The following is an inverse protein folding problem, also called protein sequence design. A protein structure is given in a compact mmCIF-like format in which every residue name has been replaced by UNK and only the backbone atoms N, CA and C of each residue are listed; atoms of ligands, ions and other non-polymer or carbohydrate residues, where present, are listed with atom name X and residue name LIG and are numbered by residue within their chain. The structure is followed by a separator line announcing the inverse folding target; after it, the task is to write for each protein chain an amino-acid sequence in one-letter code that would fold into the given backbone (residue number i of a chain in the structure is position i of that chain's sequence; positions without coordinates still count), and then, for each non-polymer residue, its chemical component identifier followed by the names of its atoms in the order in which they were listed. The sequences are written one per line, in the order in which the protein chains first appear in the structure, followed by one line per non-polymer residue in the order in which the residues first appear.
data_IF_833461318428
#
_entry.id   IF_833461318428
#
_cell.length_a   1.000
_cell.length_b   1.000
_cell.length_c   1.000
_cell.angle_alpha   90.00
_cell.angle_beta   90.00
_cell.angle_gamma   90.00
#
_symmetry.space_group_name_H-M   'P 1'
#
loop_
_entity.id
_entity.type
_entity.pdbx_description
1 polymer ?
#
# COMPACT_ATOMS: atom_id res chain seq x y z
N UNK A 1 1.25 57.82 -26.54
CA UNK A 1 -0.07 57.02 -26.31
C UNK A 1 0.88 56.36 -25.25
N UNK A 2 0.65 56.31 -23.51
CA UNK A 2 1.05 55.68 -22.94
C UNK A 2 -0.49 54.31 -22.20
N UNK A 3 0.00 53.43 -22.11
CA UNK A 3 -0.88 51.88 -21.50
C UNK A 3 -0.70 52.07 -20.20
N UNK A 4 -1.30 51.84 -19.93
CA UNK A 4 -1.25 52.06 -17.99
C UNK A 4 -1.24 50.49 -17.80
N UNK A 5 -0.06 50.17 -16.97
CA UNK A 5 -0.49 48.84 -16.38
C UNK A 5 -1.35 48.37 -15.47
N UNK A 6 -2.31 47.84 -15.13
CA UNK A 6 -3.23 47.25 -13.94
C UNK A 6 -2.22 46.48 -13.03
N UNK A 7 -2.78 46.72 -11.84
CA UNK A 7 -2.22 45.46 -10.67
C UNK A 7 -3.41 44.76 -10.35
N UNK A 8 -3.68 43.55 -10.63
CA UNK A 8 -4.33 42.55 -10.22
C UNK A 8 -3.73 41.86 -9.14
N UNK A 9 -3.83 42.42 -7.14
CA UNK A 9 -3.53 42.10 -6.28
C UNK A 9 -4.76 41.02 -6.09
N UNK A 10 -4.75 39.45 -5.93
CA UNK A 10 -6.07 39.18 -5.52
C UNK A 10 -4.77 38.41 -4.36
N UNK A 11 -5.69 38.39 -3.37
CA UNK A 11 -5.29 37.89 -2.10
C UNK A 11 -5.53 36.03 -1.97
N UNK A 12 -4.66 35.43 -1.86
CA UNK A 12 -5.18 33.93 -2.18
C UNK A 12 -5.16 33.35 0.02
N UNK A 13 -5.78 32.69 -0.42
CA UNK A 13 -5.36 32.38 1.29
C UNK A 13 -5.21 31.72 1.78
N UNK A 14 -4.64 31.86 3.13
CA UNK A 14 -3.46 31.71 3.62
C UNK A 14 -2.70 29.87 4.15
N UNK A 15 -3.94 29.10 3.77
CA UNK A 15 -3.91 27.76 3.65
C UNK A 15 -3.04 26.71 2.71
N UNK A 16 -2.25 27.52 1.62
CA UNK A 16 -1.71 26.99 1.02
C UNK A 16 -0.09 27.28 0.85
N UNK A 17 0.25 27.75 1.93
CA UNK A 17 1.45 28.39 1.97
C UNK A 17 2.18 27.18 2.75
N UNK A 18 1.21 26.85 3.62
CA UNK A 18 2.52 25.48 4.69
C UNK A 18 2.87 24.36 3.94
N UNK A 19 1.88 23.67 3.14
CA UNK A 19 2.53 22.36 2.28
C UNK A 19 3.39 22.74 1.33
N UNK A 20 3.82 24.38 0.78
CA UNK A 20 4.89 24.31 -0.10
C UNK A 20 5.95 24.71 0.48
N UNK A 21 6.01 25.39 1.49
CA UNK A 21 6.99 25.36 2.39
C UNK A 21 8.10 23.98 3.29
N UNK A 22 7.14 23.26 3.73
CA UNK A 22 7.84 21.70 3.78
C UNK A 22 8.78 21.36 2.83
N UNK A 23 8.33 20.96 1.44
CA UNK A 23 8.84 20.60 0.13
C UNK A 23 10.18 21.71 0.27
N UNK A 24 10.18 23.03 0.02
CA UNK A 24 11.36 24.36 -0.12
C UNK A 24 11.87 24.17 0.63
N UNK A 25 12.12 23.64 2.06
CA UNK A 25 13.14 23.31 3.02
C UNK A 25 13.95 22.09 2.75
N UNK A 26 13.28 20.97 2.46
CA UNK A 26 13.84 19.95 2.14
C UNK A 26 14.31 19.89 0.86
N UNK A 27 14.49 21.04 -0.23
CA UNK A 27 15.56 20.97 -1.21
C UNK A 27 16.33 22.01 -0.97
N UNK A 28 16.67 22.44 -0.27
CA UNK A 28 17.63 23.83 0.61
C UNK A 28 18.69 22.91 1.66
N UNK A 29 18.65 21.99 2.09
CA UNK A 29 19.45 21.44 2.68
C UNK A 29 20.45 20.10 2.02
N UNK A 30 19.68 19.94 0.84
CA UNK A 30 20.73 19.10 0.01
C UNK A 30 22.00 19.81 -1.10
N UNK A 31 22.03 21.43 -0.89
CA UNK A 31 22.74 21.87 -1.74
C UNK A 31 24.33 22.63 -0.90
N UNK A 32 24.43 22.11 0.11
CA UNK A 32 25.69 22.21 0.98
C UNK A 32 27.03 21.33 1.03
N UNK A 33 26.42 20.26 0.27
CA UNK A 33 27.64 19.23 0.78
C UNK A 33 28.27 18.48 -0.79
N UNK A 34 28.12 19.43 -1.52
CA UNK A 34 29.02 18.56 -2.92
C UNK A 34 30.51 18.09 -2.51
N UNK A 35 31.04 16.91 -1.63
CA UNK A 35 31.34 16.14 -1.19
C UNK A 35 31.72 15.22 -2.22
N UNK A 36 32.65 14.92 -3.29
CA UNK A 36 32.75 14.09 -4.18
C UNK A 36 32.44 12.89 -3.86
N UNK A 37 31.47 12.64 -5.10
CA UNK A 37 30.57 11.05 -5.13
C UNK A 37 31.86 10.26 -4.99
N UNK A 38 31.94 9.62 -4.10
CA UNK A 38 33.31 8.35 -4.33
C UNK A 38 32.26 7.34 -5.26
N UNK A 39 33.03 6.91 -6.31
CA UNK A 39 32.37 6.01 -7.11
C UNK A 39 32.36 4.73 -6.52
N UNK A 40 31.08 4.59 -6.52
CA UNK A 40 30.45 3.53 -5.95
C UNK A 40 31.23 1.82 -6.24
N UNK A 41 32.14 1.45 -4.53
CA UNK A 41 33.13 0.19 -5.02
C UNK A 41 32.50 -0.76 -5.88
N UNK A 42 33.37 -1.23 -6.82
CA UNK A 42 32.97 -2.26 -7.96
C UNK A 42 32.21 -3.48 -7.26
N UNK A 43 31.37 -3.76 -7.32
CA UNK A 43 30.60 -4.88 -6.75
C UNK A 43 31.24 -5.58 -7.84
N UNK A 44 31.63 -6.49 -7.99
CA UNK A 44 32.02 -7.99 -9.13
C UNK A 44 30.89 -7.76 -9.91
N UNK A 45 30.91 -7.35 -11.47
CA UNK A 45 30.13 -6.80 -12.27
C UNK A 45 29.59 -8.40 -12.59
N UNK A 46 28.41 -8.60 -11.96
CA UNK A 46 27.41 -9.69 -12.11
C UNK A 46 26.98 -9.84 -13.74
N UNK A 47 27.53 -11.19 -13.98
CA UNK A 47 27.38 -11.12 -15.65
C UNK A 47 26.23 -10.55 -16.51
N UNK A 48 26.08 -10.18 -17.44
CA UNK A 48 24.87 -9.75 -18.20
C UNK A 48 23.90 -11.25 -18.05
N UNK A 49 22.42 -11.41 -17.54
CA UNK A 49 21.40 -12.70 -17.52
C UNK A 49 19.84 -12.17 -17.51
N UNK A 50 19.55 -13.48 -17.37
CA UNK A 50 18.21 -13.33 -17.20
C UNK A 50 17.89 -14.20 -16.28
N UNK A 51 16.90 -13.80 -15.29
CA UNK A 51 16.43 -14.80 -14.29
C UNK A 51 14.80 -15.11 -14.17
N UNK A 52 15.20 -16.29 -14.36
CA UNK A 52 13.31 -16.82 -14.72
C UNK A 52 13.10 -17.17 -12.86
N UNK A 53 12.22 -16.78 -12.29
CA UNK A 53 12.52 -17.12 -10.75
C UNK A 53 10.45 -17.45 -10.52
N UNK A 54 10.49 -17.80 -9.13
CA UNK A 54 9.17 -17.82 -8.81
C UNK A 54 8.97 -19.29 -7.56
N UNK A 55 7.63 -19.54 -7.38
CA UNK A 55 6.94 -20.92 -6.51
C UNK A 55 6.00 -21.03 -6.86
N UNK A 56 5.70 -22.29 -6.83
CA UNK A 56 4.32 -22.75 -6.52
C UNK A 56 3.89 -22.89 -5.26
N UNK A 57 2.59 -22.81 -4.91
CA UNK A 57 2.03 -22.46 -3.61
C UNK A 57 0.78 -23.40 -3.35
N UNK A 58 0.60 -24.17 -2.44
CA UNK A 58 -0.73 -24.31 -2.06
C UNK A 58 -1.17 -24.13 -0.75
N UNK A 59 -2.50 -23.17 -0.55
CA UNK A 59 -2.87 -23.23 0.98
C UNK A 59 -3.95 -24.20 0.94
N UNK A 60 -4.44 -24.33 2.26
CA UNK A 60 -5.38 -25.11 2.80
C UNK A 60 -5.84 -24.37 4.18
N UNK A 61 -6.98 -23.93 4.43
CA UNK A 61 -7.34 -23.53 5.32
C UNK A 61 -8.70 -23.67 6.09
N UNK A 62 -9.65 -23.43 7.32
CA UNK A 62 -10.27 -23.24 8.28
C UNK A 62 -10.47 -21.49 8.54
N UNK A 63 -11.39 -21.46 8.21
CA UNK A 63 -12.14 -20.02 8.71
C UNK A 63 -13.73 -20.68 9.48
N UNK A 64 -12.93 -20.22 10.96
CA UNK A 64 -13.61 -20.57 12.24
C UNK A 64 -15.36 -20.11 12.34
N UNK A 65 -15.28 -18.89 11.87
CA UNK A 65 -16.14 -17.64 12.01
C UNK A 65 -16.50 -17.37 9.64
N UNK A 66 -16.93 -16.60 9.44
CA UNK A 66 -16.96 -16.07 8.03
C UNK A 66 -16.27 -14.99 7.65
N UNK A 67 -16.44 -15.13 6.51
CA UNK A 67 -15.94 -13.80 5.91
C UNK A 67 -16.53 -13.58 4.19
N UNK A 68 -16.57 -12.94 3.56
CA UNK A 68 -16.92 -12.52 1.87
C UNK A 68 -16.62 -13.70 1.17
N UNK A 69 -17.48 -14.44 0.48
CA UNK A 69 -16.97 -15.48 -0.05
C UNK A 69 -16.00 -14.96 -1.02
N UNK A 70 -15.51 -14.44 -1.88
CA UNK A 70 -14.61 -13.90 -2.49
C UNK A 70 -13.24 -13.46 -2.21
N UNK A 71 -13.16 -13.42 -0.40
CA UNK A 71 -12.09 -13.21 0.51
C UNK A 71 -11.52 -14.79 1.34
N UNK A 72 -12.21 -15.94 0.92
CA UNK A 72 -12.56 -16.57 1.40
C UNK A 72 -10.69 -17.28 1.75
N UNK A 73 -9.62 -17.57 1.28
CA UNK A 73 -8.05 -17.40 1.89
C UNK A 73 -7.50 -16.36 2.39
N UNK A 74 -8.19 -15.03 2.78
CA UNK A 74 -7.38 -14.01 3.10
C UNK A 74 -7.86 -13.67 4.97
N UNK A 75 -6.97 -12.62 5.71
CA UNK A 75 -7.96 -12.52 6.34
C UNK A 75 -7.92 -10.80 6.64
N UNK A 76 -9.01 -10.26 6.02
CA UNK A 76 -9.07 -8.83 6.13
C UNK A 76 -10.46 -8.29 6.63
N UNK A 77 -10.12 -7.93 7.33
CA UNK A 77 -11.03 -7.08 8.25
C UNK A 77 -11.86 -6.36 7.71
N UNK A 78 -11.93 -5.69 6.65
CA UNK A 78 -12.91 -4.87 5.54
C UNK A 78 -13.75 -5.82 4.96
N UNK A 79 -13.18 -6.96 4.92
CA UNK A 79 -14.33 -8.28 4.35
C UNK A 79 -14.67 -9.38 5.28
N UNK A 80 -15.02 -8.70 6.69
CA UNK A 80 -15.79 -9.32 7.61
C UNK A 80 -16.99 -9.23 7.50
N UNK A 81 -18.10 -9.96 8.28
CA UNK A 81 -19.26 -8.97 8.47
C UNK A 81 -19.36 -8.08 8.63
N UNK A 82 -20.31 -6.92 7.83
CA UNK A 82 -20.93 -5.89 8.68
C UNK A 82 -22.42 -6.07 9.44
N UNK A 83 -22.75 -6.56 8.98
CA UNK A 83 -24.28 -7.18 10.02
C UNK A 83 -24.31 -8.46 10.13
N UNK A 84 -25.26 -8.89 11.16
CA UNK A 84 -25.14 -10.73 11.41
C UNK A 84 -25.29 -11.54 10.44
N UNK A 85 -25.22 -12.50 10.12
CA UNK A 85 -25.45 -13.22 8.87
C UNK A 85 -25.51 -12.79 7.25
N UNK A 86 -24.31 -11.50 7.22
CA UNK A 86 -23.83 -10.82 5.82
C UNK A 86 -23.58 -12.46 5.44
N UNK A 87 -22.79 -13.08 5.61
CA UNK A 87 -21.83 -14.27 4.91
C UNK A 87 -22.52 -15.52 4.53
N UNK A 88 -23.60 -16.01 5.62
CA UNK A 88 -24.34 -17.22 6.00
C UNK A 88 -23.58 -17.52 7.36
N UNK A 89 -23.29 -19.03 7.03
CA UNK A 89 -22.97 -19.74 8.50
C UNK A 89 -21.77 -19.96 8.73
N UNK A 90 -21.12 -19.70 9.88
CA UNK A 90 -19.91 -20.15 10.22
C UNK A 90 -19.03 -21.86 10.07
N UNK A 91 -17.70 -21.51 9.70
CA UNK A 91 -16.61 -23.00 9.02
C UNK A 91 -16.85 -23.28 7.87
N UNK A 92 -15.81 -22.46 7.65
CA UNK A 92 -15.48 -22.66 5.91
C UNK A 92 -14.71 -23.04 5.66
N UNK A 93 -13.90 -24.47 5.22
CA UNK A 93 -12.73 -25.06 4.40
C UNK A 93 -12.72 -24.90 3.26
N UNK A 94 -11.59 -24.54 3.25
CA UNK A 94 -11.24 -23.81 1.24
C UNK A 94 -9.52 -24.14 0.84
N UNK A 95 -9.29 -24.45 -0.63
CA UNK A 95 -7.86 -25.02 -0.23
C UNK A 95 -7.70 -23.71 -1.79
N UNK A 96 -6.55 -23.37 -2.13
CA UNK A 96 -6.05 -22.87 -3.22
C UNK A 96 -4.95 -22.55 -3.61
N UNK A 97 -4.20 -22.42 -4.84
CA UNK A 97 -3.21 -22.05 -5.32
C UNK A 97 -2.91 -20.60 -5.48
N UNK A 98 -3.91 -19.79 -5.33
CA UNK A 98 -3.57 -18.55 -5.96
C UNK A 98 -2.48 -17.67 -5.30
N UNK A 99 -2.03 -17.95 -4.57
CA UNK A 99 -0.20 -17.49 -4.45
C UNK A 99 0.96 -17.75 -5.30
N UNK A 100 0.54 -18.34 -6.21
CA UNK A 100 1.52 -18.92 -6.95
C UNK A 100 1.59 -18.14 -8.04
N UNK A 101 3.01 -17.83 -7.69
CA UNK A 101 3.86 -16.32 -8.41
C UNK A 101 5.21 -17.15 -9.32
N UNK A 102 5.39 -16.13 -10.36
CA UNK A 102 6.69 -16.44 -11.51
C UNK A 102 6.76 -15.29 -11.89
N UNK A 103 8.16 -14.70 -12.06
CA UNK A 103 8.77 -13.55 -12.33
C UNK A 103 9.92 -13.60 -13.34
N UNK A 104 10.55 -12.59 -13.99
CA UNK A 104 11.72 -12.96 -14.91
C UNK A 104 12.30 -11.23 -15.02
N UNK A 105 13.38 -11.86 -14.25
CA UNK A 105 14.23 -10.52 -14.07
C UNK A 105 15.47 -10.59 -15.77
N UNK A 106 15.65 -9.22 -16.11
CA UNK A 106 16.85 -9.53 -16.85
C UNK A 106 17.71 -7.89 -16.01
N UNK A 107 19.48 -8.32 -16.51
CA UNK A 107 20.28 -7.39 -15.62
C UNK A 107 21.17 -7.42 -17.27
N UNK A 108 21.01 -5.74 -18.23
CA UNK A 108 21.74 -5.81 -19.66
C UNK A 108 22.59 -4.97 -19.39
N UNK A 109 23.97 -4.87 -19.64
CA UNK A 109 25.04 -3.67 -19.66
C UNK A 109 24.72 -2.90 -20.94
N UNK A 110 24.78 -1.62 -20.57
CA UNK A 110 24.59 -0.68 -21.79
C UNK A 110 25.63 0.18 -21.46
N UNK A 111 26.02 1.36 -22.70
CA UNK A 111 26.55 2.43 -22.36
C UNK A 111 26.46 3.46 -21.51
N UNK A 112 25.24 3.26 -21.03
CA UNK A 112 24.73 4.16 -19.55
C UNK A 112 24.43 3.57 -18.42
N UNK A 113 25.17 2.22 -18.38
CA UNK A 113 25.29 1.83 -17.03
C UNK A 113 23.98 0.47 -17.36
N UNK A 114 23.79 -0.05 -15.88
CA UNK A 114 23.01 -1.56 -15.81
C UNK A 114 21.73 -1.77 -16.27
N UNK A 115 20.88 -1.57 -17.30
CA UNK A 115 19.48 -1.73 -17.29
C UNK A 115 18.75 -3.31 -16.43
N UNK A 116 17.97 -2.64 -15.20
CA UNK A 116 17.38 -3.48 -15.23
C UNK A 116 16.17 -3.83 -15.50
N UNK A 117 15.54 -5.22 -15.38
CA UNK A 117 13.86 -4.94 -15.42
C UNK A 117 13.27 -6.30 -14.49
N UNK A 118 11.88 -6.26 -14.28
CA UNK A 118 11.60 -7.11 -13.81
C UNK A 118 10.15 -6.80 -14.51
N UNK A 119 9.71 -8.36 -14.36
CA UNK A 119 7.82 -8.37 -15.17
C UNK A 119 7.67 -10.06 -14.36
N UNK A 120 6.81 -9.78 -13.34
CA UNK A 120 6.05 -10.07 -12.37
C UNK A 120 4.51 -10.88 -12.08
N UNK A 121 4.12 -11.89 -11.97
CA UNK A 121 2.69 -12.03 -12.01
C UNK A 121 2.05 -13.19 -10.81
N UNK A 122 1.05 -12.90 -10.41
CA UNK A 122 0.59 -14.40 -9.83
C UNK A 122 -0.61 -15.01 -10.29
N UNK A 123 -0.87 -15.73 -9.60
CA UNK A 123 -2.34 -16.13 -9.28
C UNK A 123 -4.03 -15.76 -9.17
N UNK A 124 -3.50 -14.60 -8.13
CA UNK A 124 -4.41 -14.20 -6.66
C UNK A 124 -5.25 -12.93 -8.05
N UNK A 125 -6.33 -13.16 -8.59
CA UNK A 125 -7.58 -12.56 -8.78
C UNK A 125 -7.76 -11.45 -7.41
N UNK A 126 -8.14 -10.14 -8.38
CA UNK A 126 -8.65 -9.25 -7.11
C UNK A 126 -9.84 -8.12 -8.00
N UNK A 127 -10.10 -7.40 -7.62
CA UNK A 127 -11.06 -6.61 -7.90
C UNK A 127 -12.80 -7.53 -8.76
N UNK A 128 -12.95 -7.12 -10.28
CA UNK A 128 -13.80 -7.90 -10.69
C UNK A 128 -13.46 -9.57 -10.79
N UNK A 129 -12.16 -9.57 -10.33
CA UNK A 129 -11.38 -11.19 -10.26
C UNK A 129 -11.77 -11.99 -8.83
N UNK A 130 -11.53 -10.74 -8.47
CA UNK A 130 -11.45 -11.66 -6.87
C UNK A 130 -12.19 -12.99 -6.64
N UNK A 131 -11.44 -13.86 -5.62
CA UNK A 131 -12.26 -15.23 -5.19
C UNK A 131 -11.40 -16.28 -6.50
N UNK A 132 -11.24 -15.53 -7.74
CA UNK A 132 -10.91 -16.22 -8.85
C UNK A 132 -9.32 -16.62 -8.85
N UNK A 133 -8.82 -17.74 -9.56
CA UNK A 133 -7.33 -18.16 -9.72
C UNK A 133 -6.97 -17.57 -11.34
N UNK A 134 -6.71 -16.26 -11.51
CA UNK A 134 -6.55 -15.51 -12.61
C UNK A 134 -5.81 -14.50 -12.36
N UNK A 135 -4.43 -14.82 -13.68
CA UNK A 135 -3.52 -14.21 -13.89
C UNK A 135 -3.25 -13.01 -13.67
N UNK A 136 -2.28 -11.75 -12.52
CA UNK A 136 -2.47 -10.48 -11.79
C UNK A 136 -1.11 -9.85 -11.79
N UNK A 137 -0.92 -8.81 -12.78
CA UNK A 137 0.52 -8.09 -13.31
C UNK A 137 0.87 -7.68 -11.49
N UNK A 138 1.97 -8.11 -10.91
CA UNK A 138 2.23 -7.58 -10.08
C UNK A 138 3.96 -6.09 -10.24
N UNK A 139 3.92 -6.56 -11.02
CA UNK A 139 5.45 -5.69 -11.74
C UNK A 139 5.40 -5.86 -12.87
N UNK A 140 5.91 -4.59 -13.97
CA UNK A 140 6.44 -4.58 -14.82
C UNK A 140 7.35 -2.99 -15.16
N UNK A 141 8.61 -3.64 -14.95
CA UNK A 141 9.39 -2.04 -14.47
C UNK A 141 10.79 -2.71 -15.01
N UNK A 142 11.32 -1.37 -15.06
CA UNK A 142 13.10 -1.33 -15.46
C UNK A 142 13.34 -0.13 -15.19
N UNK A 143 14.41 -0.16 -14.99
CA UNK A 143 15.28 0.91 -14.48
C UNK A 143 16.78 1.15 -14.92
N UNK A 144 17.37 2.10 -14.91
CA UNK A 144 18.54 2.39 -15.37
C UNK A 144 19.44 3.90 -14.30
N UNK A 145 21.07 3.34 -13.92
CA UNK A 145 21.11 4.50 -13.41
C UNK A 145 20.36 4.69 -12.11
N UNK A 146 19.74 5.78 -11.82
CA UNK A 146 19.22 7.05 -11.24
C UNK A 146 17.46 6.92 -11.43
N UNK A 147 17.17 6.20 -12.53
CA UNK A 147 15.71 6.49 -13.27
C UNK A 147 15.20 4.94 -13.32
N UNK A 148 13.83 5.35 -12.93
CA UNK A 148 13.44 3.98 -13.11
C UNK A 148 11.66 4.00 -13.70
N UNK A 149 10.86 3.41 -14.67
CA UNK A 149 9.32 3.57 -14.77
C UNK A 149 9.00 2.22 -14.96
N UNK A 150 7.40 2.26 -15.04
CA UNK A 150 6.08 1.11 -15.27
C UNK A 150 5.82 1.10 -13.76
N UNK A 151 5.50 -0.07 -13.60
CA UNK A 151 4.69 -0.62 -12.38
C UNK A 151 5.44 -1.32 -11.37
N UNK A 152 5.59 -0.66 -10.09
CA UNK A 152 6.00 -1.29 -8.85
C UNK A 152 5.52 -0.88 -7.52
N UNK A 153 6.13 -1.34 -6.59
CA UNK A 153 6.41 -0.61 -5.05
C UNK A 153 6.56 0.59 -5.35
N UNK A 154 4.94 1.48 -5.02
CA UNK A 154 5.26 2.58 -4.51
C UNK A 154 5.87 3.09 -3.45
N UNK A 155 6.63 4.42 -3.29
CA UNK A 155 7.64 4.82 -2.68
C UNK A 155 7.26 5.32 -1.61
N UNK A 156 5.88 5.43 -1.57
CA UNK A 156 5.58 5.30 -0.18
C UNK A 156 4.84 4.33 1.06
N UNK A 157 5.57 3.04 0.10
CA UNK A 157 5.10 1.90 0.90
C UNK A 157 6.47 0.95 1.45
N UNK A 158 6.80 0.60 2.30
CA UNK A 158 7.84 -0.43 3.05
C UNK A 158 7.58 -1.76 2.63
N UNK A 159 8.00 -2.77 1.37
CA UNK A 159 7.57 -4.37 1.51
C UNK A 159 8.38 -4.80 2.83
N UNK A 160 9.84 -4.39 3.31
CA UNK A 160 10.57 -4.47 4.17
C UNK A 160 9.66 -5.54 5.40
N UNK A 161 8.74 -4.38 6.13
CA UNK A 161 8.19 -4.51 6.96
C UNK A 161 6.75 -5.92 7.18
N UNK A 162 7.01 -6.38 5.97
CA UNK A 162 5.76 -7.17 6.01
C UNK A 162 6.33 -8.92 6.24
N UNK A 163 5.54 -9.18 7.64
CA UNK A 163 6.28 -10.47 8.27
C UNK A 163 6.58 -12.02 7.67
N UNK A 164 7.14 -12.35 8.27
CA UNK A 164 7.04 -13.83 7.60
C UNK A 164 6.16 -14.92 7.58
N UNK A 165 4.99 -14.12 7.30
CA UNK A 165 3.88 -14.90 7.11
C UNK A 165 3.30 -16.08 5.68
N UNK A 166 2.16 -17.40 6.35
CA UNK A 166 1.81 -17.85 5.16
C UNK A 166 0.53 -17.21 3.98
N UNK A 167 -0.16 -16.03 5.15
CA UNK A 167 -1.47 -15.75 4.94
C UNK A 167 -0.82 -14.53 3.48
N UNK A 168 -1.91 -14.59 2.49
CA UNK A 168 -1.26 -13.69 1.40
C UNK A 168 -1.81 -12.19 1.32
N UNK A 169 -2.52 -11.78 2.01
CA UNK A 169 -2.75 -9.79 1.88
C UNK A 169 -2.00 -9.06 3.24
N UNK A 170 -1.97 -9.93 4.65
CA UNK A 170 -1.03 -9.56 5.14
C UNK A 170 -1.55 -8.42 6.38
N UNK A 171 -1.16 -7.60 6.90
CA UNK A 171 -1.01 -6.99 7.62
C UNK A 171 -1.99 -5.42 7.51
N UNK A 172 -3.29 -5.74 8.24
CA UNK A 172 -4.48 -4.76 7.72
C UNK A 172 -4.37 -3.05 7.82
N UNK A 173 -3.10 -2.64 8.50
CA UNK A 173 -2.66 -1.56 8.91
C UNK A 173 -1.56 -0.68 8.21
N UNK A 174 -0.91 -1.81 7.36
CA UNK A 174 0.30 -1.51 6.58
C UNK A 174 -0.09 -0.52 4.62
N UNK A 175 0.96 0.35 4.80
CA UNK A 175 0.81 0.47 3.29
C UNK A 175 1.53 -0.43 2.68
N UNK A 176 0.56 -0.97 1.55
CA UNK A 176 0.74 -1.82 0.28
C UNK A 176 0.32 -1.81 -1.16
N UNK A 177 1.07 -1.31 -1.84
CA UNK A 177 0.50 -0.83 -2.94
C UNK A 177 1.69 -0.33 -4.21
N UNK A 178 1.06 -1.13 -5.06
CA UNK A 178 2.03 -0.92 -6.40
C UNK A 178 1.10 -0.32 -7.30
N UNK A 179 2.40 0.63 -7.49
CA UNK A 179 1.44 1.82 -8.95
C UNK A 179 2.20 2.43 -10.30
N UNK A 180 1.83 2.46 -11.10
CA UNK A 180 2.18 3.19 -12.68
C UNK A 180 3.26 3.87 -12.22
N UNK A 181 3.81 4.45 -12.41
CA UNK A 181 5.04 5.51 -11.97
C UNK A 181 6.53 5.88 -12.85
N UNK A 182 6.47 7.11 -12.66
CA UNK A 182 8.31 7.24 -13.31
C UNK A 182 9.00 8.06 -11.68
N UNK A 183 9.92 7.04 -11.35
CA UNK A 183 10.51 7.64 -9.85
C UNK A 183 12.49 8.16 -10.41
N UNK A 184 12.92 8.96 -9.48
CA UNK A 184 14.08 9.31 -9.64
C UNK A 184 15.02 8.72 -7.84
N UNK A 185 15.91 8.35 -8.18
CA UNK A 185 16.85 7.31 -6.91
C UNK A 185 17.88 8.31 -7.08
N UNK A 186 18.16 9.87 -6.20
CA UNK A 186 19.38 10.34 -6.36
C UNK A 186 20.43 9.68 -5.41
N UNK A 187 19.91 9.03 -4.42
CA UNK A 187 20.91 8.07 -3.66
C UNK A 187 20.09 6.58 -3.43
N UNK A 188 20.76 5.84 -3.98
CA UNK A 188 20.52 4.32 -3.98
C UNK A 188 21.82 3.36 -3.56
N UNK A 189 21.98 3.57 -2.26
CA UNK A 189 23.56 3.08 -1.49
C UNK A 189 22.57 2.33 -0.69
N UNK A 190 23.43 1.20 0.01
CA UNK A 190 22.95 0.07 0.72
C UNK A 190 22.32 0.64 2.33
N UNK A 191 23.07 1.52 2.76
CA UNK A 191 22.65 2.02 4.04
C UNK A 191 21.80 2.95 4.05
N UNK A 192 21.60 3.96 3.08
CA UNK A 192 20.71 5.18 2.72
C UNK A 192 20.66 5.22 1.15
N UNK A 193 19.19 5.49 1.29
CA UNK A 193 18.24 5.75 -0.33
C UNK A 193 17.21 6.67 -0.03
N UNK A 194 17.39 7.11 -0.97
CA UNK A 194 16.29 8.49 -1.86
C UNK A 194 15.82 8.44 -2.72
N UNK A 195 13.95 8.13 -3.00
CA UNK A 195 13.69 8.30 -4.17
C UNK A 195 12.63 8.80 -3.95
N UNK A 196 12.18 9.59 -5.26
CA UNK A 196 10.88 10.48 -5.81
C UNK A 196 10.40 9.56 -6.54
N UNK A 197 8.84 9.79 -6.67
CA UNK A 197 8.21 9.49 -8.22
C UNK A 197 7.31 10.21 -8.08
N UNK A 198 6.07 10.25 -9.44
CA UNK A 198 5.56 10.73 -9.89
C UNK A 198 4.46 9.50 -10.46
N UNK A 199 3.65 9.25 -9.53
CA UNK A 199 3.09 7.89 -10.01
C UNK A 199 1.54 8.44 -10.28
N UNK A 200 0.67 7.45 -11.10
CA UNK A 200 -0.58 7.37 -11.49
C UNK A 200 -1.75 7.65 -10.17
N UNK A 201 -2.61 8.78 -10.29
CA UNK A 201 -3.27 9.22 -9.17
C UNK A 201 -4.79 8.35 -9.22
N UNK A 202 -5.14 8.26 -7.90
CA UNK A 202 -6.78 7.45 -8.02
C UNK A 202 -7.13 7.49 -6.68
N UNK A 203 -8.69 7.23 -6.53
CA UNK A 203 -8.96 7.41 -5.23
C UNK A 203 -10.44 6.76 -5.23
N UNK A 204 -11.03 6.68 -4.27
CA UNK A 204 -12.60 5.83 -4.06
C UNK A 204 -13.43 6.98 -3.28
N UNK A 205 -14.57 6.75 -3.71
CA UNK A 205 -15.81 7.72 -2.96
C UNK A 205 -16.53 6.63 -2.77
N UNK A 206 -17.12 7.18 -1.29
CA UNK A 206 -18.16 6.75 -0.49
C UNK A 206 -19.30 7.95 -1.01
N UNK A 207 -20.39 7.72 -1.26
CA UNK A 207 -21.28 8.24 -0.93
C UNK A 207 -22.43 8.58 -0.14
N UNK A 208 -22.24 7.36 1.43
CA UNK A 208 -22.61 7.16 2.11
C UNK A 208 -24.50 7.17 2.17
N UNK A 209 -24.99 7.76 2.92
CA UNK A 209 -26.44 7.79 3.07
C UNK A 209 -26.96 8.12 1.68
N UNK A 210 -26.50 8.82 1.04
CA UNK A 210 -26.87 9.23 -0.53
C UNK A 210 -26.47 8.07 -1.67
N UNK A 211 -25.70 7.22 -1.25
CA UNK A 211 -25.56 6.19 -2.47
C UNK A 211 -26.51 5.75 -2.91
N UNK A 212 -27.74 5.58 -2.57
CA UNK A 212 -28.54 4.98 -3.38
C UNK A 212 -29.50 6.46 -4.38
N UNK A 213 -29.22 8.12 -3.79
CA UNK A 213 -29.82 8.96 -4.69
C UNK A 213 -29.38 9.15 -6.53
N UNK A 214 -30.17 9.43 -7.58
CA UNK A 214 -29.58 9.51 -8.61
C UNK A 214 -28.90 11.06 -8.72
N UNK A 215 -29.05 11.74 -7.76
CA UNK A 215 -28.15 12.78 -8.21
C UNK A 215 -26.70 12.60 -7.54
N UNK A 216 -26.22 11.81 -7.08
CA UNK A 216 -25.20 11.12 -6.81
C UNK A 216 -24.05 10.44 -7.87
N UNK A 217 -25.12 9.83 -9.36
CA UNK A 217 -24.53 9.13 -10.13
C UNK A 217 -23.56 9.97 -11.15
N UNK A 218 -24.13 11.45 -11.59
CA UNK A 218 -22.70 11.94 -12.11
C UNK A 218 -21.82 12.78 -11.26
N UNK A 219 -21.39 12.40 -10.16
CA UNK A 219 -20.54 13.15 -9.19
C UNK A 219 -19.47 11.92 -9.47
N UNK A 220 -18.37 12.60 -10.08
CA UNK A 220 -17.14 11.63 -10.60
C UNK A 220 -16.20 12.60 -9.71
N UNK A 221 -15.34 11.71 -9.73
CA UNK A 221 -13.48 11.98 -9.05
C UNK A 221 -12.97 11.95 -10.53
N UNK A 222 -11.81 13.42 -10.82
CA UNK A 222 -11.37 13.83 -11.89
C UNK A 222 -9.85 14.18 -11.50
N UNK A 223 -9.06 13.08 -11.64
CA UNK A 223 -7.36 13.15 -11.21
C UNK A 223 -6.75 14.22 -12.57
N UNK A 224 -6.21 15.56 -12.06
CA UNK A 224 -5.82 16.74 -13.10
C UNK A 224 -4.35 16.45 -13.31
N UNK A 225 -3.69 16.05 -11.88
CA UNK A 225 -2.16 15.93 -11.29
C UNK A 225 -2.56 14.90 -10.90
N UNK A 226 -0.74 14.16 -11.67
CA UNK A 226 -0.38 12.61 -10.96
C UNK A 226 0.02 13.00 -9.63
N UNK A 227 -0.02 11.98 -8.40
CA UNK A 227 0.09 11.90 -7.21
C UNK A 227 1.74 12.01 -6.97
N UNK A 228 2.72 12.63 -6.03
CA UNK A 228 4.00 12.28 -5.40
C UNK A 228 3.89 11.79 -4.53
N UNK A 229 5.02 10.95 -4.75
CA UNK A 229 5.74 9.98 -3.04
C UNK A 229 7.07 10.37 -3.35
N UNK A 230 7.63 10.56 -2.00
CA UNK A 230 9.07 10.42 -1.67
C UNK A 230 8.95 9.40 -0.72
N UNK A 231 10.79 8.83 -0.58
CA UNK A 231 10.94 8.23 0.56
C UNK A 231 12.57 8.45 0.95
N UNK A 232 12.90 8.50 1.94
CA UNK A 232 14.48 8.49 2.73
C UNK A 232 13.87 7.41 3.54
N UNK A 233 15.55 6.35 3.24
CA UNK A 233 15.90 5.26 4.32
C UNK A 233 16.99 5.44 5.12
N UNK A 234 17.72 5.22 6.07
CA UNK A 234 18.57 5.26 6.39
C UNK A 234 18.96 4.43 7.64
N UNK A 235 20.02 3.53 7.36
CA UNK A 235 19.92 2.48 8.21
C UNK A 235 21.70 2.06 8.59
N UNK A 236 21.66 0.84 8.66
CA UNK A 236 23.00 -0.12 8.62
C UNK A 236 22.84 -1.13 9.26
N UNK A 237 23.91 -1.71 10.02
CA UNK A 237 23.85 -3.41 10.19
C UNK A 237 23.21 -3.81 11.15
N UNK A 238 22.66 -2.93 12.29
CA UNK A 238 21.44 -3.13 13.21
C UNK A 238 19.53 -3.08 12.72
N UNK A 239 19.81 -2.50 11.07
CA UNK A 239 18.27 -2.29 10.79
C UNK A 239 18.18 -0.88 10.11
N UNK A 240 17.19 -0.29 10.26
CA UNK A 240 17.29 1.42 9.05
C UNK A 240 15.65 1.74 10.25
N UNK A 241 15.83 2.61 9.82
CA UNK A 241 14.17 3.60 9.79
C UNK A 241 13.90 4.61 8.35
N UNK A 242 12.88 4.61 8.10
CA UNK A 242 12.42 4.89 6.91
C UNK A 242 11.42 5.80 6.99
N UNK A 243 11.44 7.14 5.98
CA UNK A 243 10.24 8.41 6.26
C UNK A 243 9.71 8.05 4.87
N UNK A 244 8.11 8.28 4.40
CA UNK A 244 8.07 8.32 3.59
C UNK A 244 6.73 9.15 3.32
N UNK A 245 6.75 10.24 2.06
CA UNK A 245 5.18 10.97 1.74
C UNK A 245 4.61 10.99 0.81
N UNK A 246 3.75 11.33 0.93
CA UNK A 246 2.61 11.59 -0.86
C UNK A 246 1.95 12.46 -0.29
N UNK A 247 2.02 12.74 -1.40
CA UNK A 247 0.90 14.08 -1.75
C UNK A 247 0.39 13.73 -2.91
N UNK A 248 -0.98 14.17 -3.28
CA UNK A 248 -1.76 14.27 -4.05
C UNK A 248 -2.98 15.31 -4.07
N UNK A 249 -3.58 15.06 -5.69
CA UNK A 249 -4.57 16.56 -5.71
C UNK A 249 -5.59 16.14 -6.59
N UNK A 250 -6.60 16.40 -6.18
CA UNK A 250 -7.71 16.03 -7.48
C UNK A 250 -9.36 16.43 -7.11
N UNK A 251 -9.90 16.37 -8.03
CA UNK A 251 -10.97 17.21 -8.09
C UNK A 251 -12.55 16.47 -8.27
N UNK A 252 -13.71 16.73 -7.58
CA UNK A 252 -14.81 16.32 -7.36
C UNK A 252 -15.60 17.13 -8.29
N UNK A 253 -15.97 16.91 -9.81
CA UNK A 253 -16.87 17.24 -10.73
C UNK A 253 -18.34 16.87 -10.48
N UNK A 254 -19.17 17.84 -10.22
CA UNK A 254 -20.57 17.64 -10.27
C UNK A 254 -21.40 18.16 -11.22
N UNK A 255 -21.48 16.85 -12.59
CA UNK A 255 -21.67 16.90 -13.80
C UNK A 255 -23.37 17.53 -13.77
N UNK A 256 -24.15 17.25 -12.96
CA UNK A 256 -25.75 18.08 -13.16
C UNK A 256 -25.64 19.67 -12.82
N UNK A 257 -26.16 20.05 -13.47
CA UNK A 257 -26.79 21.40 -13.29
C UNK A 257 -27.63 21.72 -12.03
N UNK A 258 -27.16 22.97 -11.30
CA UNK A 258 -27.73 23.58 -10.40
C UNK A 258 -28.36 22.35 -9.29
N UNK A 259 -27.98 21.48 -8.65
CA UNK A 259 -28.88 20.83 -7.78
C UNK A 259 -27.66 20.33 -6.35
N UNK A 260 -26.34 20.38 -6.82
CA UNK A 260 -25.95 20.30 -5.28
C UNK A 260 -24.34 20.94 -5.13
N UNK A 261 -24.13 21.09 -6.41
CA UNK A 261 -22.79 22.24 -6.29
C UNK A 261 -21.85 21.25 -5.55
N UNK A 262 -21.43 20.42 -5.73
CA UNK A 262 -20.52 19.27 -4.92
C UNK A 262 -18.87 19.62 -5.52
N UNK A 263 -18.90 20.35 -6.61
CA UNK A 263 -17.14 20.85 -7.08
C UNK A 263 -16.33 21.11 -6.49
N UNK A 264 -15.54 20.37 -6.27
CA UNK A 264 -14.09 20.95 -5.33
C UNK A 264 -13.03 20.49 -6.02
N UNK A 265 -12.04 21.46 -5.31
CA UNK A 265 -10.30 20.56 -5.22
C UNK A 265 -10.09 20.53 -4.42
N UNK A 266 -9.58 19.12 -4.07
CA UNK A 266 -9.04 18.61 -2.78
C UNK A 266 -7.67 18.36 -2.72
N UNK A 267 -6.72 18.58 -1.90
CA UNK A 267 -5.62 18.51 -2.07
C UNK A 267 -4.92 17.92 -0.52
N UNK A 268 -4.30 16.77 -0.63
CA UNK A 268 -4.01 15.53 0.47
C UNK A 268 -2.81 15.15 0.54
N UNK A 269 -2.49 14.39 1.48
CA UNK A 269 -1.48 13.53 1.31
C UNK A 269 -1.51 12.41 2.87
N UNK A 270 -0.10 11.59 2.88
CA UNK A 270 0.16 11.38 4.15
C UNK A 270 1.76 10.88 4.60
N UNK A 271 1.88 10.54 5.48
CA UNK A 271 3.19 10.30 5.97
C UNK A 271 3.70 8.64 6.29
N UNK A 272 4.05 7.60 5.85
CA UNK A 272 4.83 6.54 6.50
C UNK A 272 5.68 6.55 6.98
N UNK A 273 6.16 6.08 8.75
CA UNK A 273 7.24 5.86 9.19
C UNK A 273 7.23 4.11 9.22
N UNK A 274 8.71 3.67 8.90
CA UNK A 274 8.70 1.94 8.99
C UNK A 274 10.39 1.77 9.18
N UNK A 275 10.43 0.73 10.32
CA UNK A 275 11.51 -0.08 10.54
C UNK A 275 11.83 -1.22 10.63
N UNK A 276 12.42 -1.43 10.20
CA UNK A 276 13.34 -3.20 10.50
C UNK A 276 14.59 -3.45 11.38
N UNK A 277 14.43 -4.15 12.96
CA UNK A 277 14.90 -3.94 13.18
C UNK A 277 15.72 -5.25 14.03
N UNK A 278 17.03 -5.73 13.81
CA UNK A 278 18.12 -6.97 14.07
C UNK A 278 17.90 -6.67 15.56
N UNK A 279 17.19 -7.49 16.08
CA UNK A 279 17.43 -7.61 17.89
C UNK A 279 18.71 -8.55 18.33
N UNK A 280 19.37 -9.12 18.20
CA UNK A 280 20.35 -9.72 18.76
C UNK A 280 19.94 -11.34 18.12
N UNK A 281 21.01 -12.03 17.67
CA UNK A 281 21.05 -13.55 16.56
C UNK A 281 19.58 -13.40 15.12
N UNK A 282 19.37 -13.91 15.02
CA UNK A 282 18.57 -14.25 14.27
C UNK A 282 16.89 -14.04 14.18
N UNK A 283 16.66 -12.65 14.80
CA UNK A 283 15.46 -11.95 15.58
C UNK A 283 15.36 -10.88 14.30
N UNK A 284 14.28 -10.38 14.56
CA UNK A 284 13.92 -9.21 13.86
C UNK A 284 12.45 -8.44 14.00
N UNK A 285 12.83 -7.33 14.76
CA UNK A 285 11.18 -6.36 14.79
C UNK A 285 11.02 -5.40 13.47
N UNK A 286 10.04 -5.64 12.98
CA UNK A 286 9.15 -4.94 11.81
C UNK A 286 7.43 -4.08 12.71
N UNK A 287 8.49 -2.67 12.21
CA UNK A 287 6.85 -2.29 12.49
C UNK A 287 6.84 -0.84 11.29
N UNK A 288 5.28 -0.21 11.61
CA UNK A 288 5.30 1.01 10.92
C UNK A 288 4.11 1.24 11.13
N UNK A 289 4.02 3.20 11.19
CA UNK A 289 3.03 3.87 11.40
C UNK A 289 3.17 4.99 10.12
N UNK A 290 1.73 5.04 9.71
CA UNK A 290 1.14 5.91 8.71
C UNK A 290 0.03 6.50 9.23
N UNK A 291 -0.43 7.56 8.40
CA UNK A 291 -1.10 8.62 8.57
C UNK A 291 -1.25 9.47 8.06
N UNK A 292 -2.39 9.63 7.30
CA UNK A 292 -2.82 10.48 6.45
C UNK A 292 -4.39 11.18 6.06
N UNK A 293 -4.75 11.59 4.39
CA UNK A 293 -6.01 11.85 4.66
C UNK A 293 -6.36 11.10 3.55
N UNK A 294 -7.20 10.52 2.71
CA UNK A 294 -7.32 9.89 1.45
C UNK A 294 -6.37 9.00 0.72
N UNK A 295 -5.46 8.52 1.97
CA UNK A 295 -4.78 7.48 1.64
C UNK A 295 -5.43 6.02 1.82
N UNK A 296 -6.67 5.60 1.57
CA UNK A 296 -7.12 4.18 1.51
C UNK A 296 -6.99 3.56 0.59
N UNK A 297 -6.52 3.82 -0.78
CA UNK A 297 -6.22 3.14 -1.69
C UNK A 297 -4.88 2.75 -1.66
N UNK A 298 -3.85 3.50 -0.56
CA UNK A 298 -2.45 2.43 -0.49
C UNK A 298 -2.44 2.13 0.59
N UNK A 299 -3.83 1.63 1.48
CA UNK A 299 -3.37 1.17 2.74
C UNK A 299 -4.04 -0.39 1.98
N UNK A 300 -3.42 -1.16 2.75
CA UNK A 300 -3.40 -2.77 2.51
C UNK A 300 -5.14 -3.60 2.80
N UNK A 301 -5.40 -2.34 3.68
CA UNK A 301 -7.06 -3.01 4.27
C UNK A 301 -7.99 -1.52 4.60
N UNK A 302 -8.17 -1.25 3.64
CA UNK A 302 -9.34 0.20 4.05
C UNK A 302 -10.36 0.24 2.70
N UNK A 303 -11.26 0.99 3.58
CA UNK A 303 -12.76 1.27 2.64
C UNK A 303 -12.67 2.02 1.66
N UNK A 304 -12.68 3.12 1.87
CA UNK A 304 -12.70 4.53 0.93
C UNK A 304 -11.42 6.06 1.06
N UNK A 305 -11.62 6.76 0.33
CA UNK A 305 -10.74 7.73 0.94
C UNK A 305 -11.32 8.75 0.55
N UNK A 306 -12.26 9.03 0.35
CA UNK A 306 -13.36 10.13 0.16
C UNK A 306 -14.87 9.54 0.84
N UNK A 307 -16.06 10.69 1.73
CA UNK A 307 -17.00 10.39 2.04
C UNK A 307 -17.90 12.00 2.22
N UNK A 308 -19.25 12.19 1.79
CA UNK A 308 -19.72 13.08 2.30
C UNK A 308 -20.16 13.55 3.32
N UNK A 309 -19.83 14.78 3.74
CA UNK A 309 -19.96 15.45 5.04
C UNK A 309 -20.58 16.80 5.02
N UNK A 310 -21.54 17.30 6.22
CA UNK A 310 -22.19 18.29 5.99
C UNK A 310 -21.11 19.56 6.14
N UNK A 311 -21.73 20.41 5.44
CA UNK A 311 -21.34 21.74 5.56
C UNK A 311 -21.41 22.99 6.02
N UNK A 312 -21.19 23.10 7.08
CA UNK A 312 -22.62 24.09 8.23
C UNK A 312 -22.06 26.16 7.38
N UNK A 313 -22.70 26.48 7.94
CA UNK A 313 -22.58 28.10 7.52
C UNK A 313 -22.63 28.11 6.15
N UNK A 314 -23.02 26.99 5.15
CA UNK A 314 -23.13 27.57 3.58
C UNK A 314 -24.23 26.90 2.92
N UNK A 315 -25.44 27.66 3.32
CA UNK A 315 -26.94 27.11 2.86
C UNK A 315 -26.92 26.24 1.74
N UNK A 316 -26.60 27.23 0.26
CA UNK A 316 -26.18 26.70 -0.83
C UNK A 316 -25.04 25.67 -1.45
N UNK A 317 -24.70 25.21 -0.54
CA UNK A 317 -23.74 23.84 -0.42
C UNK A 317 -23.86 23.17 0.69
N UNK A 318 -25.06 22.22 1.31
CA UNK A 318 -25.13 21.71 2.70
C UNK A 318 -24.12 20.68 2.90
N UNK A 319 -23.66 20.15 1.46
CA UNK A 319 -23.19 18.96 1.97
C UNK A 319 -21.99 19.10 0.95
N UNK A 320 -20.70 18.54 1.69
CA UNK A 320 -18.94 18.61 0.76
C UNK A 320 -18.50 17.49 0.17
N UNK A 321 -17.77 16.76 0.11
CA UNK A 321 -16.80 15.96 -0.04
C UNK A 321 -15.65 16.11 0.72
N UNK A 322 -15.29 15.18 1.73
CA UNK A 322 -14.16 15.47 2.57
C UNK A 322 -13.56 14.31 2.26
N UNK A 323 -11.84 14.17 2.38
CA UNK A 323 -11.04 13.19 2.53
C UNK A 323 -10.79 12.74 4.02
N UNK A 324 -11.16 11.18 3.99
CA UNK A 324 -11.02 10.55 5.08
C UNK A 324 -9.83 10.59 5.81
N UNK A 325 -9.88 10.51 7.32
CA UNK A 325 -8.64 10.60 8.11
C UNK A 325 -8.25 8.89 8.06
N UNK A 326 -6.92 8.10 7.81
CA UNK A 326 -6.90 7.09 7.86
C UNK A 326 -5.15 6.99 8.70
N UNK A 327 -5.35 5.65 9.70
CA UNK A 327 -4.39 5.40 10.43
C UNK A 327 -3.79 3.83 10.35
N UNK A 328 -2.78 3.31 10.32
CA UNK A 328 -2.35 2.32 10.37
C UNK A 328 -1.35 2.25 11.15
N UNK A 329 -0.94 1.12 11.99
CA UNK A 329 -0.16 0.16 12.87
C UNK A 329 0.06 -0.89 12.63
N UNK A 330 1.45 -1.56 12.30
CA UNK A 330 1.90 -2.43 12.10
C UNK A 330 3.29 -2.91 13.07
N UNK A 331 3.14 -4.40 13.99
CA UNK A 331 4.28 -4.33 14.54
C UNK A 331 4.50 -6.12 14.70
N UNK A 332 5.49 -6.31 14.43
CA UNK A 332 5.94 -8.18 14.03
C UNK A 332 7.14 -8.34 14.44
N UNK A 333 7.18 -9.31 14.93
CA UNK A 333 8.61 -10.47 16.27
C UNK A 333 8.48 -11.59 15.16
N UNK A 334 9.96 -11.66 14.13
CA UNK A 334 10.05 -12.64 13.33
C UNK A 334 11.59 -13.09 13.87
N UNK A 335 11.18 -14.53 14.33
CA UNK A 335 12.14 -15.18 15.25
C UNK A 335 12.75 -16.06 14.12
N UNK A 336 14.04 -16.63 14.18
CA UNK A 336 14.11 -17.93 13.67
C UNK A 336 14.83 -18.87 14.63
N UNK A 337 14.74 -19.67 14.89
CA UNK A 337 14.98 -20.73 15.58
C UNK A 337 16.19 -21.63 15.67
N UNK A 338 16.29 -21.66 13.88
CA UNK A 338 17.81 -22.00 13.28
C UNK A 338 17.32 -21.96 11.90
N UNK A 339 18.17 -22.65 11.03
CA UNK A 339 18.63 -22.10 9.92
C UNK A 339 17.05 -22.91 8.87
N UNK A 340 16.37 -23.74 9.67
CA UNK A 340 14.78 -24.49 8.69
C UNK A 340 13.77 -23.93 9.81
N UNK A 341 13.61 -23.55 11.20
CA UNK A 341 12.36 -23.00 11.38
C UNK A 341 12.80 -21.96 12.04
N UNK A 342 11.05 -20.94 11.53
CA UNK A 342 11.22 -19.92 12.00
C UNK A 342 10.03 -19.67 12.51
N UNK A 343 9.41 -18.45 12.68
CA UNK A 343 7.82 -18.21 13.75
C UNK A 343 7.87 -16.66 13.22
N UNK A 344 6.86 -16.05 12.95
CA UNK A 344 6.51 -14.82 12.93
C UNK A 344 4.97 -14.42 13.97
N UNK A 345 5.06 -13.62 14.39
CA UNK A 345 4.32 -13.20 15.63
C UNK A 345 3.98 -11.60 15.55
N UNK A 346 2.69 -11.08 15.25
CA UNK A 346 2.51 -10.04 15.83
C UNK A 346 0.70 -9.22 15.37
N UNK A 347 0.76 -7.99 15.60
CA UNK A 347 -0.61 -7.44 15.08
C UNK A 347 -0.57 -6.14 14.34
N UNK A 348 -1.50 -5.88 13.45
CA UNK A 348 -1.59 -4.91 13.05
C UNK A 348 -2.97 -3.77 13.13
N UNK A 349 -3.45 -2.75 12.98
CA UNK A 349 -4.29 -2.22 12.81
C UNK A 349 -4.89 -0.82 11.85
N UNK A 350 -5.84 -0.84 10.94
CA UNK A 350 -6.40 0.20 10.38
C UNK A 350 -7.63 0.66 10.98
N UNK A 351 -7.78 2.34 10.85
CA UNK A 351 -8.23 2.97 11.96
C UNK A 351 -9.02 4.20 10.66
N UNK A 352 -10.66 4.35 10.37
CA UNK A 352 -10.82 5.39 9.17
C UNK A 352 -11.45 6.09 10.35
N UNK A 353 -11.44 7.38 10.05
CA UNK A 353 -12.15 8.57 10.96
C UNK A 353 -13.27 9.01 10.11
N UNK A 354 -14.69 7.95 10.21
CA UNK A 354 -15.98 8.26 9.49
C UNK A 354 -16.24 10.10 9.75
N UNK A 355 -17.41 10.07 8.51
CA UNK A 355 -18.18 11.40 8.56
C UNK A 355 -19.29 11.01 8.67
N UNK A 356 -20.26 11.94 9.40
CA UNK A 356 -21.84 12.08 10.14
C UNK A 356 -22.92 11.45 9.08
N UNK A 357 -22.10 11.47 8.17
CA UNK A 357 -23.50 11.06 6.56
C UNK A 357 -22.95 9.66 6.14
N UNK A 358 -21.97 8.81 6.36
CA UNK A 358 -21.37 7.39 6.35
C UNK A 358 -22.76 6.80 7.24
N UNK A 359 -23.06 5.35 6.05
CA UNK A 359 -24.39 4.49 6.88
C UNK A 359 -23.23 3.94 8.20
N UNK A 360 -24.16 3.40 9.54
CA UNK A 360 -24.01 3.41 10.48
C UNK A 360 -23.23 1.82 10.78
N UNK A 361 -23.42 0.68 9.79
CA UNK A 361 -22.23 -0.09 9.14
C UNK A 361 -21.10 0.24 8.50
N UNK A 362 -21.21 1.24 8.10
CA UNK A 362 -19.53 1.55 7.49
C UNK A 362 -18.13 0.80 8.01
N UNK A 363 -17.18 0.90 7.25
CA UNK A 363 -16.21 0.07 8.20
C UNK A 363 -15.32 1.30 8.92
N UNK A 364 -15.21 0.79 10.54
CA UNK A 364 -14.44 2.15 11.27
C UNK A 364 -12.61 1.54 11.34
N UNK A 365 -12.76 0.21 11.71
CA UNK A 365 -11.38 -0.14 12.51
C UNK A 365 -11.46 -1.66 12.00
N UNK A 366 -10.18 -2.09 11.70
CA UNK A 366 -9.72 -3.29 11.59
C UNK A 366 -8.48 -3.64 12.44
N UNK A 367 -8.45 -4.93 13.27
CA UNK A 367 -7.68 -5.42 13.92
C UNK A 367 -7.29 -6.40 13.35
N UNK A 368 -5.86 -6.72 13.28
CA UNK A 368 -5.41 -8.07 12.80
C UNK A 368 -4.30 -8.42 13.35
N UNK A 369 -4.24 -10.02 13.49
CA UNK A 369 -3.05 -10.31 14.09
C UNK A 369 -2.88 -12.13 13.63
N UNK A 370 -1.65 -12.43 13.62
CA UNK A 370 -1.09 -13.80 13.49
C UNK A 370 -0.21 -14.46 14.65
N UNK A 371 0.00 -15.79 14.40
CA UNK A 371 1.16 -16.37 14.76
C UNK A 371 1.46 -17.42 13.69
N UNK A 372 2.56 -18.14 13.44
CA UNK A 372 2.91 -19.07 12.33
C UNK A 372 4.31 -19.95 13.28
N UNK A 373 4.46 -21.27 12.72
CA UNK A 373 5.69 -21.72 12.71
C UNK A 373 5.77 -22.53 11.33
N UNK A 374 7.07 -22.28 10.64
CA UNK A 374 6.98 -22.01 9.17
C UNK A 374 8.38 -23.14 9.47
N UNK A 375 8.78 -24.33 8.56
CA UNK A 375 9.81 -25.16 8.03
C UNK A 375 10.45 -25.10 6.72
N UNK A 376 11.80 -25.11 7.16
CA UNK A 376 12.02 -24.72 5.10
C UNK A 376 13.29 -25.59 5.55
N UNK A 377 13.31 -26.61 4.71
CA UNK A 377 14.46 -27.97 4.88
C UNK A 377 15.29 -27.51 3.98
N UNK A 378 15.47 -26.65 2.67
CA UNK A 378 15.94 -26.39 1.93
C UNK A 378 15.25 -25.14 1.45
N UNK A 379 16.18 -24.35 0.60
CA UNK A 379 15.72 -22.83 -0.37
C UNK A 379 14.95 -23.49 -1.15
N UNK A 380 14.36 -24.69 -1.49
CA UNK A 380 13.39 -24.65 -2.96
C UNK A 380 11.70 -25.21 -1.81
N UNK A 381 11.55 -25.65 -0.73
CA UNK A 381 10.48 -26.14 -0.02
C UNK A 381 10.67 -25.28 1.18
N UNK A 382 9.49 -25.01 1.31
CA UNK A 382 8.91 -24.39 2.61
C UNK A 382 7.22 -25.35 2.55
N UNK A 383 6.99 -25.55 4.35
CA UNK A 383 5.72 -25.50 4.62
C UNK A 383 5.62 -25.55 6.13
N UNK A 384 4.41 -24.79 6.37
CA UNK A 384 4.21 -24.81 7.67
C UNK A 384 2.59 -24.40 8.24
N UNK A 385 2.12 -24.30 9.20
CA UNK A 385 0.91 -23.72 9.82
C UNK A 385 1.07 -22.29 10.03
N UNK A 386 -0.42 -21.62 10.57
CA UNK A 386 -0.11 -20.59 10.74
C UNK A 386 -2.07 -20.28 10.97
N UNK A 387 -2.45 -19.53 12.37
CA UNK A 387 -3.20 -18.96 13.01
C UNK A 387 -3.60 -17.28 12.91
N UNK A 388 -4.41 -17.46 12.54
CA UNK A 388 -4.53 -15.67 12.24
C UNK A 388 -6.22 -15.36 13.35
N UNK A 389 -6.09 -14.20 13.41
CA UNK A 389 -7.55 -13.06 13.89
C UNK A 389 -7.37 -11.76 13.00
N UNK A 390 -9.02 -11.57 12.54
CA UNK A 390 -9.22 -10.53 12.31
C UNK A 390 -10.60 -9.81 12.99
N UNK A 391 -10.60 -9.17 13.21
CA UNK A 391 -11.70 -8.07 13.72
C UNK A 391 -12.01 -6.88 13.32
N UNK A 392 -13.24 -6.81 12.63
CA UNK A 392 -14.36 -5.79 11.93
C UNK A 392 -14.79 -5.22 13.15
N UNK A 393 -14.72 -3.69 13.28
CA UNK A 393 -15.83 -2.81 13.84
C UNK A 393 -16.65 -1.66 12.98
N UNK A 394 -17.63 -1.43 13.07
CA UNK A 394 -18.40 -0.73 12.36
C UNK A 394 -18.42 0.64 12.88
N UNK A 395 -18.97 1.95 12.09
CA UNK A 395 -19.03 2.77 12.77
C UNK A 395 -19.79 3.75 13.88
N UNK A 396 -20.97 3.55 13.32
CA UNK A 396 -22.14 3.92 15.15
C UNK A 396 -22.92 2.76 15.41
N UNK A 397 -23.18 1.68 14.47
CA UNK A 397 -24.45 0.60 15.21
C UNK A 397 -23.76 0.07 16.46
N UNK A 398 -22.72 -0.54 16.28
CA UNK A 398 -21.72 -0.75 17.81
C UNK A 398 -21.44 -2.01 17.16
N UNK A 399 -21.63 -2.75 16.01
CA UNK A 399 -21.54 -3.84 15.56
C UNK A 399 -19.93 -4.28 15.43
N UNK A 400 -19.62 -5.52 16.27
CA UNK A 400 -17.98 -5.92 15.53
C UNK A 400 -18.52 -7.75 15.42
N UNK A 401 -17.16 -7.97 14.17
CA UNK A 401 -17.63 -9.44 13.98
C UNK A 401 -15.82 -9.85 14.23
N UNK A 402 -15.46 -10.96 14.50
CA UNK A 402 -14.30 -11.58 14.41
C UNK A 402 -14.22 -12.95 13.92
N UNK A 403 -13.34 -13.22 13.05
CA UNK A 403 -12.98 -14.24 12.90
C UNK A 403 -11.31 -14.81 13.11
N UNK A 404 -11.54 -15.80 13.08
CA UNK A 404 -10.63 -16.74 13.15
C UNK A 404 -10.00 -18.03 12.68
N UNK A 405 -8.88 -17.53 12.12
CA UNK A 405 -8.46 -19.19 10.30
C UNK A 405 -7.33 -19.35 11.08
N UNK A 406 -7.07 -20.90 10.51
CA UNK A 406 -6.25 -21.81 10.70
C UNK A 406 -5.75 -21.72 9.32
N UNK A 407 -4.55 -21.92 8.58
CA UNK A 407 -3.64 -21.98 7.45
C UNK A 407 -2.80 -22.95 7.31
N UNK A 408 -2.76 -23.86 6.35
CA UNK A 408 -1.63 -24.59 6.33
C UNK A 408 -0.95 -24.56 4.74
N UNK A 409 0.29 -24.61 4.64
CA UNK A 409 0.82 -24.21 3.17
C UNK A 409 1.65 -25.09 2.53
N UNK A 410 1.76 -25.32 1.26
CA UNK A 410 2.98 -25.76 0.89
C UNK A 410 3.61 -25.33 -0.23
N UNK A 411 5.02 -24.58 -0.53
CA UNK A 411 5.66 -23.68 -1.24
C UNK A 411 6.91 -24.54 -1.97
N UNK A 412 6.65 -24.31 -3.12
CA UNK A 412 7.92 -24.83 -4.25
C UNK A 412 8.47 -23.58 -5.03
N UNK A 413 10.09 -23.85 -4.45
CA UNK A 413 10.69 -22.47 -5.36
C UNK A 413 11.63 -22.90 -5.68
N UNK A 414 11.73 -21.99 -7.23
CA UNK A 414 12.59 -22.00 -8.12
C UNK A 414 13.04 -21.31 -8.88
N UNK A 415 14.45 -20.89 -9.30
CA UNK A 415 15.21 -19.91 -9.90
C UNK A 415 16.00 -21.06 -10.46
N UNK A 416 15.81 -20.54 -12.35
CA UNK A 416 17.04 -20.11 -13.74
C UNK A 416 17.78 -19.44 -13.74
N UNK A 417 18.67 -19.03 -13.78
CA UNK A 417 20.18 -18.13 -14.40
C UNK A 417 19.77 -18.09 -15.28
N UNK A 418 19.96 -17.78 -16.28
CA UNK A 418 20.74 -17.52 -18.12
C UNK A 418 22.05 -16.69 -17.97
N UNK A 419 22.46 -16.72 -18.57
CA UNK A 419 23.72 -15.99 -18.93
C UNK A 419 23.89 -15.63 -20.14
N UNK A 420 23.29 -14.14 -20.67
CA UNK A 420 23.09 -13.63 -21.89
C UNK A 420 24.84 -13.46 -22.36
N UNK A 421 24.84 -14.00 -23.47
CA UNK A 421 26.38 -13.64 -24.45
C UNK A 421 26.20 -12.08 -24.86
#
# INVERSE_FOLDING_TARGET
MRVSAVKLCGTAPKRHLVVCCLFSVAILLVATSAGRAQAAGTSTADEPRLEIYGFVMTDFGYNIDTIDPLWFDTMRPTKLPAFSGEFGRNGITWAGVRQTRTGIKSFIDTSKGRLKTIFEWELFGTGVDAGQTTFRLRHAYGEIGHFGAGQTWSPFMDPDVFPNSLEYWGPSGMVFFRNVQVRWMPLNGDNTNLTFAIERPGASQDFGVFNQFVETQDVNTRFQFPNVTGAFKWGGKAGYIRVAGLGQSFRIDDNRLNRSNLDQTITTGGVNVSTNIKVGGKRVLKGSFVYGTAIANYMNDATTDLAPEINPGNPNRPVRTTPLPVRGIVGFYDHYWSDKWSTSIGYSQTRMTNTGLQIPSEFHKGDYALANLLYTPNDHIMYGGEFQWGRRSNFTDGFRFNDYKVQFSFKYNYSVKIKLD
#
